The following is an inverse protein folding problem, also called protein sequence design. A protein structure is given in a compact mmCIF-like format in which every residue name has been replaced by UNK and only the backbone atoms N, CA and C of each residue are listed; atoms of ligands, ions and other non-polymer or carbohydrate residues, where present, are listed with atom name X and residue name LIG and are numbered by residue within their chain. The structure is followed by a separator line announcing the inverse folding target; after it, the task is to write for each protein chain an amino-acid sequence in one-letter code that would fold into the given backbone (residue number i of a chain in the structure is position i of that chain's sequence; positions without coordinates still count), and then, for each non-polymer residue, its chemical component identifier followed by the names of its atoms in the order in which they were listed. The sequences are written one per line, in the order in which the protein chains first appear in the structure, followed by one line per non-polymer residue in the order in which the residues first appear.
data_IF_373434457191
#
_entry.id   IF_373434457191
#
_cell.length_a   1.000
_cell.length_b   1.000
_cell.length_c   1.000
_cell.angle_alpha   90.00
_cell.angle_beta   90.00
_cell.angle_gamma   90.00
#
_symmetry.space_group_name_H-M   'P 1'
#
loop_
_entity.id
_entity.type
_entity.pdbx_description
1 polymer ?
#
# COMPACT_ATOMS: atom_id res chain seq x y z
N UNK A 1 -2.38 -14.13 22.95
CA UNK A 1 -2.67 -12.32 21.78
C UNK A 1 -3.10 -12.90 20.55
N UNK A 2 -4.43 -13.03 20.56
CA UNK A 2 -5.24 -13.20 19.65
C UNK A 2 -6.46 -12.19 19.39
N UNK A 3 -6.49 -11.98 17.95
CA UNK A 3 -7.77 -10.94 17.59
C UNK A 3 -9.34 -11.49 17.81
N UNK A 4 -9.90 -11.32 18.98
CA UNK A 4 -10.99 -11.61 19.68
C UNK A 4 -12.84 -11.02 19.20
N UNK A 5 -12.46 -9.98 18.76
CA UNK A 5 -13.41 -9.46 18.30
C UNK A 5 -13.18 -8.37 16.80
N UNK A 6 -13.85 -8.17 16.01
CA UNK A 6 -13.31 -7.15 15.28
C UNK A 6 -14.63 -6.93 14.08
N UNK A 7 -15.63 -5.39 14.65
CA UNK A 7 -16.63 -5.23 14.19
C UNK A 7 -17.03 -4.32 12.86
N UNK A 8 -15.51 -4.21 12.36
CA UNK A 8 -15.09 -3.10 11.51
C UNK A 8 -15.93 -3.93 9.98
N UNK A 9 -15.96 -4.80 9.85
CA UNK A 9 -16.21 -5.55 8.73
C UNK A 9 -15.04 -6.06 8.03
N UNK A 10 -14.06 -5.42 7.94
CA UNK A 10 -12.85 -5.38 6.82
C UNK A 10 -12.29 -6.53 7.74
N UNK A 11 -10.89 -7.47 6.85
CA UNK A 11 -10.02 -7.96 7.31
C UNK A 11 -8.88 -7.82 8.53
N UNK A 12 -8.34 -8.32 9.19
CA UNK A 12 -7.83 -7.84 10.23
C UNK A 12 -6.54 -9.02 10.61
N UNK A 13 -5.34 -8.58 10.56
CA UNK A 13 -4.24 -9.41 11.44
C UNK A 13 -3.45 -8.67 12.58
N UNK A 14 -2.39 -9.65 12.82
CA UNK A 14 -1.28 -8.87 14.06
C UNK A 14 -0.25 -9.75 13.85
N UNK A 15 0.58 -9.02 13.98
CA UNK A 15 1.94 -9.84 14.16
C UNK A 15 3.03 -8.82 15.64
N UNK A 16 4.34 -9.91 15.60
CA UNK A 16 5.24 -8.79 16.41
C UNK A 16 6.49 -8.17 15.31
N UNK A 17 6.46 -7.30 15.61
CA UNK A 17 7.52 -6.65 14.70
C UNK A 17 8.58 -6.08 15.43
N UNK A 18 9.83 -5.70 15.71
CA UNK A 18 10.94 -4.91 16.76
C UNK A 18 10.82 -3.87 16.58
N UNK A 19 11.00 -2.67 16.99
CA UNK A 19 11.75 -1.48 16.23
C UNK A 19 13.51 -1.30 16.52
N UNK A 20 13.50 0.18 15.97
CA UNK A 20 15.05 0.00 16.05
C UNK A 20 15.64 -0.26 17.30
N UNK A 21 15.44 0.38 18.62
CA UNK A 21 15.57 0.10 19.69
C UNK A 21 15.35 -1.14 20.53
N UNK A 22 15.19 -2.05 19.41
CA UNK A 22 14.80 -3.76 19.90
C UNK A 22 13.85 -4.38 20.86
N UNK A 23 12.76 -3.17 20.47
CA UNK A 23 11.38 -3.22 21.62
C UNK A 23 10.42 -4.21 20.47
N UNK A 24 9.87 -5.21 20.97
CA UNK A 24 9.14 -6.20 20.10
C UNK A 24 7.70 -4.93 20.71
N UNK A 25 6.68 -5.25 19.62
CA UNK A 25 5.71 -4.39 19.45
C UNK A 25 4.12 -5.70 19.24
N UNK A 26 3.11 -5.80 19.50
CA UNK A 26 2.19 -5.82 18.54
C UNK A 26 1.88 -5.02 17.67
N UNK A 27 2.12 -5.38 16.53
CA UNK A 27 1.20 -4.82 15.10
C UNK A 27 0.01 -5.52 14.68
N UNK A 28 -0.89 -4.23 14.62
CA UNK A 28 -2.23 -4.35 14.30
C UNK A 28 -2.24 -4.08 13.05
N UNK A 29 -2.86 -4.51 11.77
CA UNK A 29 -3.00 -4.28 10.39
C UNK A 29 -4.50 -4.46 10.20
N UNK A 30 -4.92 -3.38 9.62
CA UNK A 30 -6.66 -3.66 9.09
C UNK A 30 -6.63 -3.08 7.92
N UNK A 31 -7.69 -4.25 6.71
CA UNK A 31 -7.56 -3.47 5.47
C UNK A 31 -8.93 -4.08 4.94
N UNK A 32 -10.00 -3.37 4.09
CA UNK A 32 -10.47 -2.78 4.19
C UNK A 32 -10.70 -2.64 2.33
N UNK A 33 -11.34 -3.45 1.87
CA UNK A 33 -11.43 -3.78 0.22
C UNK A 33 -12.78 -2.68 -0.15
N UNK A 34 -12.88 -2.02 -1.25
CA UNK A 34 -14.44 -1.16 -1.51
C UNK A 34 -14.10 -1.29 -2.91
N UNK A 35 -15.48 -1.22 -3.39
CA UNK A 35 -15.88 -0.67 -4.78
C UNK A 35 -16.21 0.71 -4.66
N UNK A 36 -15.77 1.54 -5.94
CA UNK A 36 -15.96 2.86 -6.37
C UNK A 36 -16.95 3.05 -7.11
N UNK A 37 -18.17 4.14 -7.12
CA UNK A 37 -19.28 4.50 -7.56
C UNK A 37 -18.69 5.72 -8.56
N UNK A 38 -19.62 5.85 -9.50
CA UNK A 38 -19.27 7.21 -10.42
C UNK A 38 -18.91 8.35 -10.13
N UNK A 39 -19.15 8.86 -8.75
CA UNK A 39 -19.42 9.94 -8.06
C UNK A 39 -18.07 9.96 -7.27
N UNK A 40 -17.51 8.74 -7.32
CA UNK A 40 -16.32 8.52 -6.07
C UNK A 40 -16.13 7.43 -4.87
N UNK A 41 -17.46 7.88 -4.67
CA UNK A 41 -17.88 7.09 -3.06
C UNK A 41 -18.03 5.53 -2.86
N UNK A 42 -16.90 5.14 -2.16
CA UNK A 42 -16.27 3.94 -1.40
C UNK A 42 -18.09 2.97 -0.68
N UNK A 43 -17.57 1.91 -1.14
CA UNK A 43 -18.25 1.07 -0.87
C UNK A 43 -17.82 0.03 -0.22
N UNK A 44 -17.68 -0.47 0.89
CA UNK A 44 -17.14 -1.88 1.64
C UNK A 44 -17.88 -3.39 0.59
N UNK A 45 -16.93 -3.88 0.22
CA UNK A 45 -17.30 -4.83 -0.84
C UNK A 45 -17.72 -5.93 0.30
N UNK A 46 -18.51 -7.11 0.04
CA UNK A 46 -18.48 -8.33 0.71
C UNK A 46 -17.37 -9.03 0.85
N UNK A 47 -16.62 -9.48 -0.63
CA UNK A 47 -15.36 -10.07 -1.16
C UNK A 47 -14.60 -9.03 -0.11
N UNK A 48 -13.58 -9.60 0.48
CA UNK A 48 -12.37 -8.92 0.77
C UNK A 48 -11.09 -9.71 0.87
N UNK A 49 -10.35 -8.60 0.73
CA UNK A 49 -8.90 -8.94 -0.18
C UNK A 49 -7.88 -9.37 1.15
N UNK A 50 -7.37 -11.13 1.35
CA UNK A 50 -6.87 -11.27 2.20
C UNK A 50 -5.48 -10.74 2.64
N UNK A 51 -4.96 -10.16 3.89
CA UNK A 51 -4.21 -9.52 4.42
C UNK A 51 -2.65 -10.41 2.86
N UNK A 52 -1.45 -9.83 2.90
CA UNK A 52 -0.71 -9.62 2.21
C UNK A 52 0.42 -9.56 3.41
N UNK A 53 0.85 -11.35 2.92
CA UNK A 53 1.90 -11.57 4.36
C UNK A 53 3.41 -11.54 3.76
N UNK A 54 3.52 -11.78 2.41
CA UNK A 54 4.73 -12.02 1.41
C UNK A 54 4.12 -11.04 0.06
N UNK A 55 5.68 -10.74 0.00
CA UNK A 55 5.38 -9.66 -1.74
C UNK A 55 4.93 -10.39 -2.53
N UNK A 56 3.99 -10.14 -3.03
CA UNK A 56 3.31 -10.83 -4.29
C UNK A 56 3.57 -9.96 -5.22
N UNK A 57 4.38 -10.76 -6.19
CA UNK A 57 5.12 -10.23 -7.99
C UNK A 57 3.90 -10.70 -9.13
N UNK A 58 4.08 -9.78 -9.54
CA UNK A 58 3.35 -10.07 -11.53
C UNK A 58 3.85 -11.10 -11.93
N UNK A 59 4.82 -11.60 -11.46
CA UNK A 59 5.41 -12.99 -12.20
C UNK A 59 6.73 -13.46 -11.21
N UNK A 60 7.59 -14.01 -11.88
CA UNK A 60 9.14 -14.09 -11.34
C UNK A 60 9.62 -13.43 -10.24
N UNK A 61 9.97 -13.43 -9.19
CA UNK A 61 10.58 -11.96 -8.43
C UNK A 61 11.81 -11.91 -8.46
N UNK A 62 12.56 -12.37 -9.16
CA UNK A 62 13.85 -11.60 -9.90
C UNK A 62 13.77 -10.82 -11.03
N UNK A 63 12.43 -11.13 -11.37
CA UNK A 63 12.61 -9.96 -12.90
C UNK A 63 11.52 -9.00 -12.87
N UNK A 64 10.35 -9.18 -12.09
CA UNK A 64 9.03 -8.94 -12.04
C UNK A 64 8.41 -7.67 -11.13
N UNK A 65 8.44 -6.75 -11.38
CA UNK A 65 7.95 -6.28 -10.33
C UNK A 65 6.64 -6.52 -9.17
N UNK A 66 6.72 -5.66 -7.49
CA UNK A 66 5.99 -5.83 -6.84
C UNK A 66 4.70 -5.79 -6.90
N UNK A 67 3.42 -6.21 -6.99
CA UNK A 67 2.20 -6.45 -7.10
C UNK A 67 1.53 -5.62 -5.91
N UNK A 68 1.66 -6.36 -4.90
CA UNK A 68 1.54 -6.08 -3.53
C UNK A 68 2.52 -6.04 -2.31
N UNK A 69 2.99 -5.22 -1.88
CA UNK A 69 4.10 -5.07 -0.75
C UNK A 69 3.33 -6.17 0.69
N UNK A 70 4.00 -6.87 1.30
CA UNK A 70 3.72 -7.04 2.35
C UNK A 70 3.28 -6.14 3.11
N UNK A 71 1.67 -5.92 4.04
CA UNK A 71 0.98 -5.36 4.18
C UNK A 71 1.71 -4.75 5.92
N UNK A 72 2.46 -5.80 6.82
CA UNK A 72 3.53 -6.09 7.82
C UNK A 72 4.01 -5.13 7.93
N UNK A 73 4.54 -3.50 7.70
CA UNK A 73 5.13 -2.77 8.41
C UNK A 73 4.83 -2.36 9.59
N UNK A 74 5.68 -2.05 10.39
CA UNK A 74 5.92 -1.51 11.95
C UNK A 74 5.18 -0.17 11.56
N UNK A 75 5.40 1.08 11.32
CA UNK A 75 5.13 1.98 10.94
C UNK A 75 5.97 2.87 9.41
N UNK A 76 4.79 3.65 9.04
CA UNK A 76 4.85 4.35 7.99
C UNK A 76 4.72 5.93 8.53
N UNK A 77 5.64 6.77 8.17
CA UNK A 77 5.40 8.11 8.29
C UNK A 77 4.58 8.90 7.55
N UNK A 78 4.04 8.89 6.23
CA UNK A 78 3.53 9.04 5.79
C UNK A 78 2.29 8.13 4.66
N UNK A 79 1.57 9.01 4.38
CA UNK A 79 0.49 7.87 3.56
C UNK A 79 0.42 7.32 1.73
N UNK A 80 1.07 6.16 2.05
CA UNK A 80 1.06 5.63 -0.08
C UNK A 80 -0.03 5.70 0.03
N UNK A 81 -0.08 5.90 -1.80
CA UNK A 81 -0.88 6.26 -3.04
C UNK A 81 -0.32 5.17 -3.41
N UNK A 82 -1.14 4.13 -4.22
CA UNK A 82 -0.30 2.85 -4.97
C UNK A 82 -1.16 3.05 -6.07
N UNK A 83 -0.95 2.56 -7.42
CA UNK A 83 -2.15 1.89 -8.54
C UNK A 83 -1.29 0.87 -9.08
N UNK A 84 -2.62 -0.27 -9.18
CA UNK A 84 -2.45 -1.33 -9.82
C UNK A 84 -2.98 -1.46 -10.73
N UNK A 85 -2.55 -1.12 -11.77
CA UNK A 85 -3.44 -1.44 -12.99
C UNK A 85 -2.50 -0.95 -14.89
N UNK A 86 -3.26 -0.17 -15.26
CA UNK A 86 -3.16 -0.15 -17.08
C UNK A 86 -3.34 0.99 -17.47
N UNK A 87 -2.87 1.09 -17.98
CA UNK A 87 -3.25 2.68 -19.57
C UNK A 87 -4.26 2.06 -20.08
N UNK A 88 -5.22 2.68 -20.39
CA UNK A 88 -6.99 2.19 -20.91
C UNK A 88 -6.96 3.43 -21.69
N UNK A 89 -7.02 3.51 -23.65
CA UNK A 89 -6.94 4.12 -24.84
C UNK A 89 -8.29 4.59 -24.73
N UNK A 90 -8.87 5.80 -24.01
CA UNK A 90 -10.30 5.84 -24.31
C UNK A 90 -11.30 5.40 -25.42
N UNK A 91 -12.39 5.00 -25.20
CA UNK A 91 -13.39 4.25 -26.14
C UNK A 91 -12.78 3.17 -27.15
N UNK A 92 -11.82 2.54 -26.08
CA UNK A 92 -11.27 1.04 -27.37
C UNK A 92 -10.67 1.36 -28.41
N UNK A 93 -10.30 2.86 -28.69
CA UNK A 93 -9.35 3.12 -29.92
C UNK A 93 -7.84 3.11 -29.78
N UNK A 94 -7.15 2.31 -30.43
CA UNK A 94 -5.54 2.01 -29.95
C UNK A 94 -4.93 3.45 -30.02
N UNK A 95 -4.19 3.90 -29.69
CA UNK A 95 -2.98 4.67 -29.87
C UNK A 95 -1.83 4.64 -29.64
N UNK A 96 -0.36 4.95 -30.26
CA UNK A 96 0.74 4.85 -30.14
C UNK A 96 1.30 5.05 -29.14
N UNK A 97 0.64 6.42 -28.09
CA UNK A 97 1.08 7.07 -26.99
C UNK A 97 -0.37 7.40 -26.61
N UNK A 98 -0.02 7.37 -24.91
CA UNK A 98 -1.25 7.70 -24.27
C UNK A 98 -0.65 8.38 -22.56
N UNK A 99 -1.31 9.60 -22.45
CA UNK A 99 -1.19 9.88 -21.39
C UNK A 99 -1.78 9.70 -19.83
N UNK A 100 -1.50 9.40 -18.79
CA UNK A 100 -2.02 8.84 -17.62
C UNK A 100 -1.83 9.80 -16.60
N UNK A 101 -2.74 9.89 -15.76
CA UNK A 101 -2.50 10.36 -14.61
C UNK A 101 -3.64 10.26 -13.25
N UNK A 102 -2.68 10.52 -11.70
CA UNK A 102 -2.84 10.16 -10.58
C UNK A 102 -3.31 11.97 -10.21
N UNK A 103 -4.12 12.32 -10.18
CA UNK A 103 -4.71 13.46 -8.56
C UNK A 103 -5.10 12.72 -7.46
N UNK A 104 -3.90 13.81 -6.98
CA UNK A 104 -4.42 13.80 -5.62
C UNK A 104 -4.38 14.49 -4.75
N UNK A 105 -4.65 14.72 -3.22
CA UNK A 105 -4.41 16.10 -3.05
C UNK A 105 -3.60 17.14 -2.63
N UNK A 106 -3.31 18.57 -3.43
CA UNK A 106 -1.95 19.40 -3.84
C UNK A 106 -1.15 18.69 -4.72
N UNK A 107 -1.14 17.70 -5.51
CA UNK A 107 -0.35 17.17 -5.90
C UNK A 107 -1.01 16.01 -7.31
N UNK A 108 -0.23 16.28 -8.40
CA UNK A 108 -0.98 15.90 -9.69
C UNK A 108 0.61 15.29 -10.15
N UNK A 109 0.70 13.93 -10.78
CA UNK A 109 1.34 12.59 -10.75
C UNK A 109 0.80 12.47 -12.73
N UNK A 110 1.32 12.67 -13.58
CA UNK A 110 1.15 12.45 -14.94
C UNK A 110 2.36 11.09 -15.60
N UNK A 111 2.31 10.27 -16.32
CA UNK A 111 3.05 9.81 -16.80
C UNK A 111 2.73 9.95 -18.78
N UNK A 112 3.55 9.52 -19.88
CA UNK A 112 3.94 9.34 -21.10
C UNK A 112 3.72 7.87 -21.08
N UNK A 113 2.28 7.15 -21.71
CA UNK A 113 2.98 5.89 -22.14
C UNK A 113 2.77 5.45 -23.48
N UNK A 114 3.96 5.03 -23.73
CA UNK A 114 4.12 4.89 -25.10
C UNK A 114 3.92 2.93 -25.70
N UNK A 115 3.41 2.89 -26.69
CA UNK A 115 3.36 1.49 -27.51
C UNK A 115 4.72 0.71 -27.43
N UNK A 116 4.47 -0.75 -27.74
CA UNK A 116 5.51 -1.57 -28.00
C UNK A 116 6.71 -0.70 -28.56
N UNK A 117 8.01 -0.60 -28.42
CA UNK A 117 9.33 -0.32 -28.81
C UNK A 117 10.32 -0.99 -28.78
N UNK A 118 11.27 -0.91 -30.05
CA UNK A 118 12.53 -1.24 -29.55
C UNK A 118 13.95 -0.69 -30.21
N UNK A 119 15.00 -1.04 -30.41
CA UNK A 119 16.32 -0.34 -30.77
C UNK A 119 16.23 -0.69 -31.69
N UNK A 120 16.67 0.57 -32.89
CA UNK A 120 16.48 0.05 -34.69
C UNK A 120 17.75 1.08 -34.89
N UNK A 121 18.88 0.23 -35.55
CA UNK A 121 19.88 1.02 -35.98
C UNK A 121 19.33 1.53 -37.62
N UNK A 122 19.28 3.43 -37.77
CA UNK A 122 19.59 4.13 -38.87
C UNK A 122 20.63 5.16 -38.70
N UNK A 123 21.18 5.16 -39.98
CA UNK A 123 22.10 6.05 -40.48
C UNK A 123 23.34 5.79 -39.09
N UNK A 124 24.04 4.67 -38.80
CA UNK A 124 25.06 4.46 -37.96
C UNK A 124 24.91 4.57 -36.36
N UNK A 125 23.51 5.45 -35.97
CA UNK A 125 22.72 5.54 -34.56
C UNK A 125 21.82 4.78 -34.07
N UNK A 126 21.35 4.20 -33.04
CA UNK A 126 19.93 3.67 -32.87
C UNK A 126 19.05 4.39 -32.15
N UNK A 127 17.75 4.14 -32.44
CA UNK A 127 16.51 4.74 -31.83
C UNK A 127 15.66 4.05 -31.80
N UNK A 128 14.77 4.79 -31.39
CA UNK A 128 13.56 3.72 -30.90
C UNK A 128 12.64 4.14 -32.29
N UNK A 129 12.04 2.53 -32.63
CA UNK A 129 11.12 2.32 -33.18
C UNK A 129 10.10 2.70 -33.35
N UNK A 130 8.69 2.90 -34.60
CA UNK A 130 7.60 3.42 -33.95
C UNK A 130 6.74 2.58 -33.06
N UNK A 131 5.94 3.70 -32.56
CA UNK A 131 5.19 2.99 -31.26
C UNK A 131 4.69 2.26 -32.05
N UNK A 132 4.43 0.65 -31.38
CA UNK A 132 2.92 -0.53 -31.65
C UNK A 132 1.73 0.30 -31.04
N UNK A 133 0.61 0.97 -31.67
CA UNK A 133 -0.88 1.63 -31.26
C UNK A 133 -1.46 0.13 -30.36
N UNK A 134 -1.23 0.60 -29.00
CA UNK A 134 -2.09 -0.11 -28.24
C UNK A 134 -3.82 -0.19 -27.35
N UNK A 135 -4.08 -1.04 -26.92
CA UNK A 135 -5.31 0.07 -26.01
C UNK A 135 -5.14 -0.36 -24.65
N UNK A 136 -4.88 -1.19 -24.18
CA UNK A 136 -4.20 -1.27 -23.00
C UNK A 136 -2.94 -1.66 -22.66
N UNK A 137 -1.99 -0.83 -21.71
CA UNK A 137 -0.52 -1.13 -21.70
C UNK A 137 -0.39 -1.06 -19.87
N UNK A 138 0.00 -2.22 -19.45
CA UNK A 138 0.29 -2.14 -18.09
C UNK A 138 0.92 -1.04 -17.36
N UNK A 139 1.04 -0.38 -16.17
CA UNK A 139 1.86 0.10 -15.48
C UNK A 139 2.32 -0.02 -14.31
N UNK A 140 3.41 -0.96 -14.83
CA UNK A 140 4.61 -1.97 -13.86
C UNK A 140 5.89 -0.94 -14.30
N UNK A 141 6.43 -1.29 -12.73
CA UNK A 141 8.08 -1.08 -12.93
C UNK A 141 9.13 -1.27 -14.10
N UNK A 142 8.42 -3.04 -14.36
CA UNK A 142 9.07 -3.95 -15.35
C UNK A 142 9.04 -3.30 -16.99
N UNK A 143 8.31 -2.44 -16.86
CA UNK A 143 8.24 -1.46 -18.06
C UNK A 143 8.69 -0.28 -18.33
N UNK A 144 9.49 -0.07 -16.78
CA UNK A 144 10.11 1.57 -17.19
C UNK A 144 11.29 1.59 -17.37
N UNK A 145 12.29 2.61 -17.43
CA UNK A 145 13.45 2.92 -17.45
C UNK A 145 14.40 1.69 -16.29
N UNK A 146 15.05 1.11 -16.52
CA UNK A 146 15.82 0.27 -15.53
C UNK A 146 16.77 -1.02 -15.95
N UNK A 147 16.97 -2.14 -14.52
CA UNK A 147 17.65 -2.99 -15.43
C UNK A 147 18.45 -3.76 -13.72
N UNK A 148 19.33 -5.16 -14.44
CA UNK A 148 20.15 -5.14 -13.10
C UNK A 148 21.13 -3.95 -12.34
N UNK A 149 21.91 -2.66 -13.59
CA UNK A 149 22.83 -1.91 -12.88
C UNK A 149 22.18 -1.44 -12.95
N UNK A 150 20.90 -0.75 -12.86
CA UNK A 150 20.00 0.27 -12.68
C UNK A 150 19.27 0.46 -11.03
N UNK A 151 19.83 1.01 -9.85
CA UNK A 151 20.06 1.06 -8.85
C UNK A 151 18.28 1.48 -8.27
N UNK A 152 18.08 2.33 -9.20
CA UNK A 152 16.60 2.71 -8.85
C UNK A 152 15.23 1.67 -8.99
N UNK A 153 15.49 1.08 -10.43
CA UNK A 153 14.45 -0.17 -11.01
C UNK A 153 15.35 -0.95 -11.81
N UNK A 154 15.72 -2.27 -10.60
CA UNK A 154 16.72 -3.11 -10.84
C UNK A 154 15.60 -4.50 -11.70
N UNK A 155 13.84 -4.32 -11.60
CA UNK A 155 13.42 -4.91 -12.57
C UNK A 155 13.03 -4.30 -14.46
N UNK A 156 13.33 -3.20 -14.45
CA UNK A 156 12.99 -2.78 -15.11
C UNK A 156 13.79 -2.75 -16.44
N UNK A 157 13.71 -1.96 -17.34
CA UNK A 157 14.05 -2.25 -18.79
C UNK A 157 14.95 -1.28 -19.31
N UNK A 158 15.96 -1.12 -20.55
CA UNK A 158 16.41 -0.31 -21.09
C UNK A 158 18.10 -0.10 -20.70
N UNK A 159 18.07 -0.12 -19.30
CA UNK A 159 18.95 0.74 -18.90
C UNK A 159 20.25 -0.60 -18.97
N UNK A 160 21.42 -0.05 -19.78
CA UNK A 160 22.81 -1.38 -20.30
C UNK A 160 23.88 -0.64 -20.50
N UNK A 161 24.64 0.60 -19.42
CA UNK A 161 25.04 1.38 -19.77
C UNK A 161 26.25 0.87 -20.36
N UNK A 162 27.06 -0.32 -20.16
CA UNK A 162 28.60 -1.45 -20.37
C UNK A 162 28.21 -1.90 -21.91
N UNK A 163 26.62 -2.31 -22.58
CA UNK A 163 26.86 -3.23 -23.51
C UNK A 163 27.44 -2.72 -24.90
N UNK A 164 27.97 -2.60 -25.24
CA UNK A 164 27.92 -1.77 -27.30
C UNK A 164 26.93 -1.89 -27.89
N UNK A 165 26.72 -0.59 -28.50
CA UNK A 165 25.27 -0.56 -29.44
C UNK A 165 24.92 -1.40 -30.09
N UNK A 166 25.89 -1.93 -30.68
CA UNK A 166 25.65 -3.28 -31.78
C UNK A 166 24.86 -4.21 -31.33
N UNK A 167 24.85 -4.61 -29.56
CA UNK A 167 24.31 -5.72 -29.45
C UNK A 167 22.79 -5.06 -28.70
N UNK A 168 22.30 -4.10 -29.02
CA UNK A 168 21.00 -3.11 -28.24
C UNK A 168 20.23 -2.99 -29.33
N UNK A 169 20.39 -3.34 -30.73
CA UNK A 169 19.90 -3.37 -31.39
C UNK A 169 18.50 -4.50 -31.49
N UNK A 170 17.33 -4.56 -31.20
CA UNK A 170 16.63 -5.56 -31.42
C UNK A 170 15.29 -5.47 -29.89
N UNK A 171 16.32 -4.86 -29.05
CA UNK A 171 16.21 -4.91 -27.55
C UNK A 171 15.26 -3.89 -26.80
N UNK A 172 14.36 -4.47 -26.22
CA UNK A 172 12.79 -3.48 -26.06
C UNK A 172 13.38 -2.20 -25.30
N UNK A 173 12.16 -1.33 -25.58
CA UNK A 173 12.57 0.60 -24.92
C UNK A 173 11.21 0.27 -24.13
N UNK A 174 11.69 1.17 -22.78
CA UNK A 174 10.80 1.29 -21.85
C UNK A 174 9.32 2.33 -22.40
N UNK A 175 8.08 1.74 -21.76
CA UNK A 175 6.92 2.41 -22.08
C UNK A 175 6.60 3.34 -21.34
N UNK A 176 7.07 3.63 -20.14
CA UNK A 176 6.40 4.16 -19.49
C UNK A 176 8.05 5.69 -19.14
N UNK A 177 7.06 6.85 -19.62
CA UNK A 177 8.55 7.87 -19.50
C UNK A 177 7.35 9.09 -19.36
N UNK A 178 8.67 10.54 -18.71
CA UNK A 178 8.64 10.61 -18.24
C UNK A 178 7.71 12.09 -19.07
N UNK A 179 6.46 12.97 -19.04
CA UNK A 179 6.21 13.71 -19.85
C UNK A 179 6.74 14.83 -20.24
N UNK A 180 7.10 14.96 -21.57
CA UNK A 180 7.90 16.07 -22.39
C UNK A 180 9.92 15.88 -22.27
N UNK A 181 9.97 14.55 -22.01
CA UNK A 181 10.92 13.80 -21.86
C UNK A 181 11.44 12.26 -22.56
N UNK A 182 11.06 12.48 -23.77
CA UNK A 182 11.27 10.81 -25.19
C UNK A 182 12.29 10.65 -24.63
N UNK A 183 12.36 8.77 -24.73
CA UNK A 183 13.30 8.26 -24.53
C UNK A 183 14.14 8.10 -26.01
N UNK A 184 15.70 9.28 -26.37
CA UNK A 184 15.81 9.08 -27.18
C UNK A 184 17.02 8.36 -27.93
N UNK A 185 17.69 7.90 -26.96
CA UNK A 185 18.79 7.61 -26.32
C UNK A 185 18.92 5.87 -25.55
N UNK A 186 19.43 4.94 -26.08
CA UNK A 186 19.87 3.86 -25.13
C UNK A 186 21.39 4.12 -23.86
N UNK A 187 21.69 5.33 -23.53
CA UNK A 187 22.48 5.86 -22.87
C UNK A 187 21.86 7.18 -22.00
N UNK A 188 20.71 6.98 -21.88
CA UNK A 188 19.66 7.94 -21.68
C UNK A 188 19.75 7.38 -19.50
N UNK A 189 19.68 8.94 -18.96
CA UNK A 189 20.01 8.84 -17.24
C UNK A 189 18.56 8.50 -17.43
N UNK A 190 17.41 8.53 -17.85
CA UNK A 190 15.96 9.45 -17.24
C UNK A 190 15.77 8.22 -16.47
N UNK A 191 15.23 9.12 -15.01
CA UNK A 191 14.87 8.36 -13.94
C UNK A 191 13.40 7.47 -14.44
N UNK A 192 13.43 5.84 -13.93
CA UNK A 192 12.52 5.40 -13.40
C UNK A 192 10.89 5.88 -12.89
N UNK A 193 10.11 5.85 -14.00
CA UNK A 193 8.69 6.74 -13.47
C UNK A 193 7.91 5.15 -13.65
N UNK A 194 6.47 5.41 -12.99
CA UNK A 194 5.75 4.01 -12.25
C UNK A 194 4.75 4.75 -10.99
N UNK A 195 4.04 4.15 -11.28
CA UNK A 195 2.56 4.20 -9.86
C UNK A 195 2.43 2.88 -8.80
N UNK A 196 3.07 1.98 -9.22
CA UNK A 196 3.10 0.99 -8.14
C UNK A 196 4.28 0.90 -7.17
N UNK A 197 4.33 -0.31 -6.68
CA UNK A 197 5.58 -0.81 -5.41
C UNK A 197 7.04 -0.20 -5.84
N UNK A 198 7.69 0.58 -4.97
CA UNK A 198 9.06 1.03 -5.39
C UNK A 198 9.58 -0.67 -4.50
N UNK A 199 11.00 -1.41 -4.92
CA UNK A 199 10.94 -2.12 -4.11
C UNK A 199 12.19 -1.86 -3.10
N UNK A 200 12.23 -2.49 -2.29
CA UNK A 200 13.07 -2.70 -0.57
C UNK A 200 14.46 -2.41 -0.89
N UNK A 201 14.82 -3.00 -2.19
CA UNK A 201 16.45 -3.41 -2.43
C UNK A 201 16.50 -2.07 -3.43
N UNK A 202 15.58 -1.40 -3.83
CA UNK A 202 15.95 0.14 -5.33
C UNK A 202 16.85 1.07 -3.83
N UNK A 203 17.50 1.85 -4.57
CA UNK A 203 18.37 3.14 -4.13
C UNK A 203 17.15 3.83 -3.19
N UNK A 204 15.80 4.88 -4.13
CA UNK A 204 14.86 5.05 -3.18
C UNK A 204 14.73 5.06 -1.89
N UNK A 205 15.25 3.52 -1.42
CA UNK A 205 14.36 2.68 -0.07
C UNK A 205 15.77 2.49 0.55
N UNK A 206 16.59 1.62 0.00
CA UNK A 206 17.53 1.06 0.76
C UNK A 206 18.57 2.67 1.09
N UNK A 207 18.38 3.79 1.07
CA UNK A 207 19.46 4.42 2.03
C UNK A 207 18.64 4.94 3.17
N UNK A 208 17.59 4.63 3.23
CA UNK A 208 16.71 4.26 4.97
C UNK A 208 17.04 3.14 5.60
N UNK A 209 17.63 1.92 5.22
CA UNK A 209 17.48 0.90 5.39
C UNK A 209 18.55 0.69 6.83
N UNK A 210 19.52 1.86 7.21
CA UNK A 210 20.52 2.07 8.22
C UNK A 210 21.96 1.27 7.76
N UNK A 211 22.68 1.24 8.59
CA UNK A 211 24.39 0.71 7.93
C UNK A 211 24.30 -0.42 8.54
N UNK A 212 24.82 -1.60 7.42
CA UNK A 212 24.84 -2.70 8.27
C UNK A 212 26.29 -3.42 8.16
N UNK A 213 27.13 -2.90 8.68
CA UNK A 213 28.92 -2.90 8.48
C UNK A 213 29.03 -4.27 10.15
N UNK A 214 30.47 -3.90 10.01
CA UNK A 214 31.07 -4.86 10.97
C UNK A 214 31.13 -4.40 12.51
N UNK A 215 30.37 -3.13 13.04
CA UNK A 215 30.21 -2.92 14.42
C UNK A 215 28.54 -3.29 14.21
N UNK A 216 27.62 -3.41 13.57
CA UNK A 216 26.06 -3.68 13.81
C UNK A 216 26.35 -5.31 13.73
N UNK A 217 27.03 -6.19 12.97
CA UNK A 217 27.12 -7.54 13.46
C UNK A 217 27.86 -7.80 14.73
N UNK A 218 28.52 -7.10 15.46
CA UNK A 218 29.33 -7.21 16.55
C UNK A 218 28.77 -6.59 17.76
N UNK A 219 27.86 -5.77 17.90
CA UNK A 219 27.09 -4.74 18.49
C UNK A 219 25.54 -5.14 18.54
N UNK A 220 25.02 -5.63 17.58
CA UNK A 220 23.83 -4.89 17.01
C UNK A 220 22.61 -6.16 16.46
N UNK A 221 23.32 -7.00 15.98
CA UNK A 221 22.78 -8.08 14.99
C UNK A 221 22.36 -9.16 16.21
N UNK A 222 20.89 -9.44 15.74
CA UNK A 222 20.07 -9.54 15.08
C UNK A 222 18.97 -8.79 14.44
N UNK A 223 19.15 -7.38 15.50
CA UNK A 223 18.60 -6.17 15.36
C UNK A 223 18.79 -4.82 14.54
N UNK A 224 17.58 -4.28 14.16
CA UNK A 224 17.64 -3.55 13.26
C UNK A 224 19.26 -2.27 13.45
N UNK A 225 19.52 -2.25 13.04
CA UNK A 225 20.60 -0.76 12.88
C UNK A 225 19.98 0.56 13.35
N UNK A 226 20.96 0.74 14.21
CA UNK A 226 20.60 2.49 15.00
C UNK A 226 20.35 3.45 14.17
N UNK A 227 20.90 3.40 12.65
CA UNK A 227 20.32 4.34 11.96
C UNK A 227 19.33 4.32 10.98
N UNK A 228 18.62 2.99 11.54
CA UNK A 228 17.26 2.88 10.62
C UNK A 228 16.44 3.81 10.64
N UNK A 229 15.65 4.27 9.28
CA UNK A 229 14.73 5.12 8.98
C UNK A 229 13.33 4.68 8.58
N UNK A 230 12.36 4.72 9.63
CA UNK A 230 10.49 4.07 8.80
C UNK A 230 10.68 4.75 7.77
N UNK A 231 10.56 5.25 7.20
CA UNK A 231 10.93 6.33 5.42
C UNK A 231 11.12 4.48 4.61
N UNK A 232 12.16 4.04 5.19
CA UNK A 232 12.21 2.81 4.84
C UNK A 232 11.11 1.82 4.30
N UNK A 233 10.12 1.83 4.98
CA UNK A 233 8.88 1.03 4.87
C UNK A 233 8.05 1.67 4.26
N UNK A 234 8.19 2.72 3.19
CA UNK A 234 7.41 3.48 2.23
C UNK A 234 7.43 2.82 1.01
N UNK A 235 6.17 2.50 0.28
CA UNK A 235 6.53 1.79 -0.56
C UNK A 235 6.20 2.23 -1.89
N UNK A 236 5.60 3.51 -1.98
CA UNK A 236 4.55 4.61 -2.52
C UNK A 236 6.21 5.08 -3.01
N UNK A 237 6.33 5.79 -4.59
CA UNK A 237 6.74 6.55 -5.02
C UNK A 237 6.45 8.27 -4.46
N UNK A 238 7.92 8.85 -4.23
CA UNK A 238 7.97 9.88 -3.18
C UNK A 238 6.84 11.16 -3.63
N UNK A 239 6.55 11.18 -5.09
CA UNK A 239 5.48 12.47 -5.84
C UNK A 239 4.21 11.78 -5.44
N UNK A 240 4.17 10.61 -4.94
CA UNK A 240 2.52 9.79 -4.57
C UNK A 240 2.62 9.49 -3.08
N UNK A 241 3.33 9.81 -2.08
CA UNK A 241 3.46 9.74 -1.02
C UNK A 241 2.71 11.45 0.03
N UNK A 242 1.55 11.19 0.70
CA UNK A 242 0.74 12.08 1.55
C UNK A 242 1.05 12.19 2.90
N UNK A 243 0.92 13.82 3.63
CA UNK A 243 1.12 13.47 4.83
C UNK A 243 0.32 12.84 5.62
N UNK A 244 -0.68 13.16 5.47
CA UNK A 244 -1.99 12.47 6.07
C UNK A 244 -3.10 12.77 5.04
N UNK A 245 -4.25 11.70 5.15
CA UNK A 245 -5.68 11.48 5.02
C UNK A 245 -6.43 11.45 5.75
N UNK A 246 -8.01 12.20 5.50
CA UNK A 246 -8.76 12.64 6.98
C UNK A 246 -9.98 11.87 6.59
N UNK A 247 -10.12 11.59 5.57
CA UNK A 247 -11.51 11.58 4.88
C UNK A 247 -12.28 12.49 4.66
N UNK A 248 -13.03 12.17 3.04
CA UNK A 248 -13.48 13.09 2.03
C UNK A 248 -12.73 13.62 1.22
N UNK A 249 -11.31 13.21 1.47
CA UNK A 249 -10.57 13.95 -0.03
C UNK A 249 -10.88 13.15 -1.13
N UNK A 250 -10.88 13.85 -1.87
CA UNK A 250 -10.58 13.00 -3.40
C UNK A 250 -9.17 12.67 -4.21
N UNK A 251 -9.24 11.59 -4.81
CA UNK A 251 -8.54 11.02 -6.01
C UNK A 251 -8.87 10.89 -7.18
N UNK A 252 -7.90 10.69 -7.97
CA UNK A 252 -8.82 10.45 -9.20
C UNK A 252 -7.55 9.68 -10.33
N UNK A 253 -7.81 9.12 -10.84
CA UNK A 253 -7.20 7.92 -11.99
C UNK A 253 -7.79 8.67 -12.87
N UNK A 254 -6.89 9.17 -14.25
CA UNK A 254 -7.16 9.35 -15.62
C UNK A 254 -6.85 8.36 -16.33
N UNK A 255 -7.53 7.94 -17.66
CA UNK A 255 -6.99 7.33 -18.53
C UNK A 255 -6.20 5.53 -17.85
N UNK A 256 -7.16 5.23 -16.78
CA UNK A 256 -6.56 3.97 -16.46
C UNK A 256 -7.64 3.33 -16.13
N UNK A 257 -8.73 3.03 -16.77
CA UNK A 257 -10.19 2.27 -16.61
C UNK A 257 -11.37 2.60 -18.16
N UNK A 258 -11.87 1.73 -18.77
CA UNK A 258 -12.83 1.94 -19.40
C UNK A 258 -13.22 3.22 -19.28
N UNK A 259 -13.86 4.18 -18.24
CA UNK A 259 -13.88 5.09 -18.02
C UNK A 259 -12.62 6.22 -18.03
N UNK A 260 -12.81 7.38 -18.72
CA UNK A 260 -11.81 8.05 -19.01
C UNK A 260 -10.83 8.68 -17.46
N UNK A 261 -11.53 8.76 -16.57
CA UNK A 261 -11.68 9.31 -15.15
C UNK A 261 -12.37 8.43 -14.58
N UNK A 262 -11.62 7.61 -12.83
CA UNK A 262 -11.75 6.83 -11.75
C UNK A 262 -12.08 7.79 -10.85
N UNK A 263 -13.13 7.87 -9.58
CA UNK A 263 -12.81 8.92 -8.60
C UNK A 263 -12.44 8.08 -7.31
N UNK A 264 -12.34 8.44 -6.43
CA UNK A 264 -12.19 8.12 -5.10
C UNK A 264 -12.16 8.71 -4.15
N UNK A 265 -13.25 8.76 -3.26
CA UNK A 265 -13.55 9.77 -2.05
C UNK A 265 -12.97 8.83 -0.91
N UNK A 266 -11.96 8.80 -0.12
CA UNK A 266 -11.57 8.60 0.62
C UNK A 266 -12.59 8.71 2.11
N UNK A 267 -12.81 7.97 2.74
CA UNK A 267 -14.06 7.44 3.47
C UNK A 267 -13.39 7.95 4.93
N UNK A 268 -14.14 8.25 5.91
CA UNK A 268 -13.89 9.04 7.17
C UNK A 268 -14.58 8.11 7.91
N UNK A 269 -13.39 7.07 8.18
CA UNK A 269 -13.60 6.08 8.78
C UNK A 269 -12.31 5.79 10.14
N UNK A 270 -13.25 6.20 11.35
CA UNK A 270 -12.85 5.58 12.59
C UNK A 270 -12.06 3.74 12.26
N UNK A 271 -11.14 3.54 12.94
CA UNK A 271 -10.67 2.16 13.46
C UNK A 271 -9.95 2.32 14.79
N UNK A 272 -10.40 2.51 16.11
CA UNK A 272 -10.11 2.01 16.84
C UNK A 272 -9.87 0.92 17.42
N UNK A 273 -8.66 0.62 18.11
CA UNK A 273 -8.33 -0.44 18.67
C UNK A 273 -7.84 -0.85 20.05
N UNK A 274 -8.48 -1.96 21.11
CA UNK A 274 -8.40 -1.80 22.16
C UNK A 274 -7.30 -3.23 22.48
N UNK A 275 -6.07 -2.91 22.91
CA UNK A 275 -5.55 -4.32 23.48
C UNK A 275 -5.66 -4.30 25.12
N UNK A 276 -5.86 -5.33 25.32
CA UNK A 276 -6.07 -5.89 26.75
C UNK A 276 -5.00 -6.63 27.30
N UNK A 277 -4.10 -5.97 27.66
CA UNK A 277 -3.45 -6.68 28.39
C UNK A 277 -4.23 -7.02 30.39
N UNK A 278 -2.83 -7.88 30.70
CA UNK A 278 -3.44 -8.22 31.66
C UNK A 278 -4.13 -7.65 33.08
N UNK A 279 -3.23 -6.31 33.59
CA UNK A 279 -3.15 -5.09 34.28
C UNK A 279 -3.81 -3.93 33.76
N UNK A 280 -3.73 -3.42 32.35
CA UNK A 280 -4.59 -2.25 31.78
C UNK A 280 -4.74 -3.03 30.10
N UNK A 281 -6.17 -2.25 29.68
CA UNK A 281 -6.31 -1.79 28.65
C UNK A 281 -5.38 -0.61 27.93
N UNK A 282 -5.20 -0.99 27.04
CA UNK A 282 -4.63 0.24 25.65
C UNK A 282 -5.18 0.61 25.09
N UNK A 283 -5.57 1.54 24.65
CA UNK A 283 -6.57 1.62 23.19
C UNK A 283 -5.41 3.07 22.37
N UNK A 284 -5.67 2.19 21.13
CA UNK A 284 -4.80 3.19 19.89
C UNK A 284 -6.13 3.38 18.92
N UNK A 285 -6.02 4.60 18.06
CA UNK A 285 -6.31 4.71 17.07
C UNK A 285 -5.80 4.46 15.48
N UNK A 286 -5.95 3.04 14.79
CA UNK A 286 -5.77 2.80 13.64
C UNK A 286 -5.57 3.66 12.82
N UNK A 287 -4.25 4.13 12.34
CA UNK A 287 -3.86 5.12 11.13
C UNK A 287 -4.18 4.89 9.87
N UNK A 288 -4.89 5.20 8.87
CA UNK A 288 -4.44 5.53 7.72
C UNK A 288 -3.72 5.53 6.88
N UNK A 289 -2.63 4.50 6.65
CA UNK A 289 -1.69 4.80 6.01
C UNK A 289 -0.56 4.14 4.44
N UNK A 290 -1.84 3.38 4.16
CA UNK A 290 -1.78 2.92 2.36
C UNK A 290 -3.53 3.32 1.80
N UNK A 291 -3.38 3.38 0.82
CA UNK A 291 -4.24 3.22 -0.12
C UNK A 291 -3.73 1.90 -1.55
N UNK A 292 -4.34 1.54 -2.00
CA UNK A 292 -3.92 0.76 -3.09
C UNK A 292 -5.22 1.01 -4.35
N UNK A 293 -4.96 1.40 -5.38
CA UNK A 293 -6.24 1.97 -6.23
C UNK A 293 -5.90 0.96 -7.58
N UNK A 294 -7.05 0.07 -8.17
CA UNK A 294 -6.96 -0.83 -8.96
C UNK A 294 -8.67 -0.03 -9.96
N UNK A 295 -8.07 1.45 -10.92
CA UNK A 295 -9.29 1.78 -11.38
C UNK A 295 -9.52 0.76 -12.53
N UNK A 296 -9.22 -0.15 -13.22
CA UNK A 296 -9.66 -0.42 -14.21
C UNK A 296 -10.68 -2.01 -13.43
N UNK A 297 -10.54 -2.55 -11.86
CA UNK A 297 -11.55 -3.07 -11.14
C UNK A 297 -12.68 -1.73 -10.43
N UNK A 298 -12.17 -0.96 -10.54
CA UNK A 298 -13.11 0.08 -10.05
C UNK A 298 -13.34 -0.42 -8.34
N UNK A 299 -11.96 -0.27 -8.14
CA UNK A 299 -11.78 -0.42 -6.88
C UNK A 299 -10.55 -0.04 -6.43
N UNK A 300 -10.77 -0.34 -4.78
CA UNK A 300 -9.63 0.45 -3.73
C UNK A 300 -9.56 -0.20 -2.31
N UNK A 301 -8.00 -0.26 -2.16
CA UNK A 301 -8.14 -1.03 -0.83
C UNK A 301 -7.33 0.07 -0.15
N UNK A 302 -7.82 -0.07 1.22
CA UNK A 302 -7.73 0.87 2.49
C UNK A 302 -7.13 0.11 3.47
N UNK A 303 -5.69 0.87 4.66
CA UNK A 303 -5.11 0.18 5.35
C UNK A 303 -4.77 1.03 6.70
N UNK A 304 -5.08 0.68 7.96
CA UNK A 304 -4.93 1.44 8.72
C UNK A 304 -3.70 0.39 9.59
N UNK A 305 -3.29 0.86 10.41
CA UNK A 305 -1.76 0.74 10.95
C UNK A 305 -1.66 1.39 12.21
N UNK A 306 -2.08 0.54 13.30
CA UNK A 306 -1.11 0.52 14.99
C UNK A 306 -0.74 -0.57 15.57
N UNK A 307 0.53 -0.02 16.62
CA UNK A 307 1.40 -0.90 17.43
C UNK A 307 0.80 -0.24 18.82
N UNK A 308 1.33 -1.47 19.38
CA UNK A 308 2.12 -0.76 20.80
C UNK A 308 3.14 -1.91 21.24
N UNK A 309 3.84 -1.21 22.71
CA UNK A 309 5.02 -1.94 22.38
C UNK A 309 4.67 -3.21 23.31
N UNK A 310 4.93 -4.67 23.23
CA UNK A 310 4.96 -5.52 24.45
C UNK A 310 5.63 -5.03 25.65
N UNK A 311 4.71 -6.14 26.38
CA UNK A 311 6.01 -5.93 28.18
C UNK A 311 6.67 -7.02 27.74
N UNK A 312 7.59 -7.10 28.84
CA UNK A 312 8.12 -8.05 29.41
C UNK A 312 8.21 -10.10 29.16
N UNK A 313 6.28 -10.28 28.76
CA UNK A 313 5.79 -11.50 28.70
C UNK A 313 4.97 -11.14 27.44
N UNK A 314 5.41 -11.52 26.36
CA UNK A 314 4.21 -11.06 25.43
C UNK A 314 2.96 -12.41 25.69
N UNK A 315 3.07 -13.07 26.61
CA UNK A 315 1.49 -13.60 26.79
C UNK A 315 0.68 -12.61 27.57
N UNK A 316 0.83 -11.34 28.37
CA UNK A 316 0.28 -10.59 28.93
C UNK A 316 -0.41 -9.94 28.18
N UNK A 317 -0.29 -9.54 26.67
CA UNK A 317 -1.02 -9.32 25.64
C UNK A 317 -2.44 -10.75 25.50
N UNK A 318 -3.56 -10.56 26.48
CA UNK A 318 -4.49 -11.35 25.99
C UNK A 318 -5.10 -11.50 24.84
N UNK A 319 -6.36 -10.19 24.48
CA UNK A 319 -7.17 -10.11 23.69
C UNK A 319 -6.59 -8.52 22.90
N UNK A 320 -7.07 -8.33 21.60
CA UNK A 320 -7.37 -7.83 20.57
C UNK A 320 -8.66 -7.50 20.09
N UNK A 321 -9.18 -6.00 20.63
CA UNK A 321 -10.56 -5.73 19.82
C UNK A 321 -10.40 -4.65 18.72
N UNK A 322 -11.12 -5.21 18.11
CA UNK A 322 -11.07 -4.02 16.78
C UNK A 322 -12.62 -3.36 16.34
N UNK A 323 -12.35 -2.09 16.13
CA UNK A 323 -13.80 -1.54 15.67
C UNK A 323 -14.01 -0.68 16.98
N UNK A 324 -15.47 -0.06 17.21
CA UNK A 324 -16.29 0.21 17.73
C UNK A 324 -17.01 -1.21 18.59
N UNK A 325 -16.56 -1.31 20.27
CA UNK A 325 -16.98 -2.50 20.55
C UNK A 325 -18.91 -2.20 20.95
N UNK A 326 -19.44 -3.31 20.75
CA UNK A 326 -21.03 -3.23 21.49
C UNK A 326 -20.49 -2.46 23.11
N UNK A 327 -21.32 -2.13 23.76
CA UNK A 327 -21.46 -1.78 25.04
C UNK A 327 -20.88 -3.37 26.12
N UNK A 328 -20.61 -3.14 26.56
CA UNK A 328 -20.00 -4.74 27.45
C UNK A 328 -21.75 -5.08 27.80
N UNK A 329 -22.32 -6.43 27.42
CA UNK A 329 -23.20 -7.26 27.61
C UNK A 329 -22.78 -7.33 29.11
N UNK A 330 -23.33 -7.92 30.33
CA UNK A 330 -22.89 -8.05 31.75
C UNK A 330 -21.67 -9.16 31.85
N UNK A 331 -20.63 -9.07 31.77
CA UNK A 331 -19.77 -10.08 31.90
C UNK A 331 -19.80 -10.93 33.35
N UNK A 332 -20.50 -11.92 33.40
CA UNK A 332 -20.68 -13.00 34.22
C UNK A 332 -21.69 -13.05 35.06
N UNK A 333 -22.70 -14.09 35.06
CA UNK A 333 -23.75 -14.40 36.08
C UNK A 333 -23.02 -15.06 36.86
N UNK A 334 -22.82 -14.25 37.98
CA UNK A 334 -22.27 -14.87 38.99
C UNK A 334 -23.31 -15.30 40.41
N UNK A 335 -23.85 -16.74 39.68
CA UNK A 335 -25.32 -16.53 41.00
C UNK A 335 -26.54 -16.50 40.14
N UNK A 336 -26.56 -16.11 38.67
CA UNK A 336 -27.57 -15.57 38.41
C UNK A 336 -27.65 -14.52 37.83
N UNK A 337 -27.36 -13.44 38.67
CA UNK A 337 -27.38 -11.98 38.80
C UNK A 337 -25.83 -11.49 37.63
N UNK A 338 -26.84 -10.30 36.83
CA UNK A 338 -25.81 -9.94 36.43
C UNK A 338 -24.86 -9.01 36.65
N UNK A 339 -23.59 -9.00 36.13
CA UNK A 339 -22.39 -7.86 36.57
C UNK A 339 -22.54 -6.55 36.21
N UNK A 340 -22.25 -5.81 36.19
CA UNK A 340 -21.79 -4.31 35.56
C UNK A 340 -20.97 -3.41 35.94
N UNK A 341 -19.99 -3.29 34.64
CA UNK A 341 -18.39 -2.82 34.91
C UNK A 341 -18.78 -1.15 35.51
N UNK A 342 -19.84 -0.97 34.97
CA UNK A 342 -20.17 0.94 34.90
C UNK A 342 -21.81 1.17 35.28
N UNK A 343 -22.13 2.17 36.74
CA UNK A 343 -23.46 2.43 36.83
C UNK A 343 -24.52 2.40 35.80
N UNK A 344 -24.19 2.69 34.54
CA UNK A 344 -24.82 3.43 33.21
C UNK A 344 -25.10 2.40 32.82
N UNK A 345 -24.30 1.10 32.29
CA UNK A 345 -24.59 -0.24 32.06
C UNK A 345 -25.53 -0.70 33.13
N UNK A 346 -25.72 -0.72 34.27
CA UNK A 346 -26.77 -1.70 34.93
C UNK A 346 -28.35 -0.65 34.79
N UNK A 347 -28.21 0.52 34.93
CA UNK A 347 -29.08 1.16 34.70
C UNK A 347 -29.82 1.05 32.75
N UNK A 348 -29.68 0.35 31.91
CA UNK A 348 -30.18 0.42 30.93
C UNK A 348 -30.38 -0.77 31.25
N UNK A 349 -30.09 -1.69 31.25
CA UNK A 349 -29.90 -3.31 31.73
C UNK A 349 -31.81 -3.32 32.05
N UNK A 350 -32.03 -2.70 33.33
CA UNK A 350 -32.64 -2.25 34.00
C UNK A 350 -33.94 -1.60 33.16
N UNK A 351 -33.68 -0.39 32.46
CA UNK A 351 -34.55 -0.24 31.95
C UNK A 351 -35.20 -1.31 30.79
N UNK A 352 -34.27 -2.15 30.22
CA UNK A 352 -34.59 -2.88 28.73
C UNK A 352 -35.34 -4.15 29.76
N UNK A 353 -35.24 -4.54 31.05
CA UNK A 353 -35.89 -5.48 31.53
C UNK A 353 -37.31 -4.90 31.63
N UNK A 354 -37.73 -3.43 32.59
CA UNK A 354 -38.73 -2.94 32.35
C UNK A 354 -39.45 -2.76 31.41
N UNK A 355 -39.07 -2.67 30.21
CA UNK A 355 -39.34 -2.68 28.87
C UNK A 355 -40.54 -3.82 27.88
N UNK A 356 -39.44 -4.81 28.69
CA UNK A 356 -39.78 -6.29 28.28
C UNK A 356 -40.82 -6.85 28.89
N UNK A 357 -41.35 -6.25 30.29
CA UNK A 357 -42.26 -6.81 31.44
C UNK A 357 -43.94 -5.99 31.24
N UNK A 358 -43.70 -4.71 30.14
CA UNK A 358 -44.92 -4.18 29.63
C UNK A 358 -45.34 -4.36 28.67
N UNK A 359 -44.84 -5.82 28.08
CA UNK A 359 -45.35 -6.74 26.66
C UNK A 359 -45.69 -7.73 27.11
N UNK A 360 -46.13 -8.16 28.57
CA UNK A 360 -46.63 -9.45 28.53
C UNK A 360 -48.22 -9.60 29.17
#
# INVERSE_FOLDING_TARGET
MQITANTTGMIAGSTVAADADAVDHCLVVVKGTFSTSPEGALRLTREQRPLITCDEHYGDPASSAIRYESDFALFKPRVDVLVVGEAVAPGGLAQPRLRVGLELPGTTKTLEVVGERSWVRAAGALFPSNPVPFTRMPLRFDRAVGGPDERRNLVGVGYHPERPAAELEGLPVPNLERPGHPLCSPRSSDEPVGFGVVGRSWAQRLRYAGTYDQRWRDERAPYLPADFDPRYNQSAPEDQQLATLRGGEELRCIHMAAEPVVRYRVPELRVPVCFRFVDADTHREARLDTLILEPHLGQAQLLWRCAVPLRRRPSDLREILIGDQPPAGPMDRQGGKPRFRRLGDAVRALRERKRGASCS
#
